data_IF_976040060649
#
_entry.id   IF_976040060649
#
_cell.length_a   1.000
_cell.length_b   1.000
_cell.length_c   1.000
_cell.angle_alpha   90.00
_cell.angle_beta   90.00
_cell.angle_gamma   90.00
#
_symmetry.space_group_name_H-M   'P 1'
#
loop_
_entity.id
_entity.type
_entity.pdbx_description
1 polymer ?
#
# COMPACT_ATOMS: atom_id res chain seq x y z
N UNK A 1 27.89 -9.37 25.00
CA UNK A 1 27.63 -8.18 24.22
C UNK A 1 26.51 -7.90 23.94
N UNK A 2 25.48 -7.67 24.40
CA UNK A 2 23.49 -7.48 23.57
C UNK A 2 23.61 -5.95 23.05
N UNK A 3 23.11 -6.57 21.66
CA UNK A 3 23.41 -5.75 20.55
C UNK A 3 21.92 -5.00 21.47
N UNK A 4 22.01 -4.02 22.10
CA UNK A 4 20.66 -3.12 22.16
C UNK A 4 19.93 -2.89 20.78
N UNK A 5 18.68 -3.69 20.98
CA UNK A 5 17.65 -3.13 19.36
C UNK A 5 17.83 -1.45 19.68
N UNK A 6 17.77 -1.45 18.71
CA UNK A 6 17.88 0.31 18.28
C UNK A 6 15.96 0.86 18.37
N UNK A 7 15.46 1.20 18.78
CA UNK A 7 14.15 1.52 18.98
C UNK A 7 13.70 1.92 17.85
N UNK A 8 12.98 1.43 17.89
CA UNK A 8 12.04 1.91 16.18
C UNK A 8 11.82 3.67 16.14
N UNK A 9 12.04 4.46 15.30
CA UNK A 9 11.82 5.47 15.60
C UNK A 9 10.23 6.06 15.30
N UNK A 10 10.07 7.06 15.78
CA UNK A 10 8.66 7.23 15.94
C UNK A 10 8.03 7.37 14.86
N UNK A 11 7.00 6.46 14.49
CA UNK A 11 5.86 6.82 13.10
C UNK A 11 5.78 8.48 12.89
N UNK A 12 6.34 8.74 12.11
CA UNK A 12 6.49 9.84 11.13
C UNK A 12 4.86 10.60 10.99
N UNK A 13 4.70 12.03 11.79
CA UNK A 13 2.96 11.86 11.88
C UNK A 13 2.44 12.60 10.44
N UNK A 14 1.21 11.85 9.78
CA UNK A 14 0.66 12.45 8.56
C UNK A 14 0.70 13.96 8.85
N UNK A 15 1.24 14.51 7.42
CA UNK A 15 1.01 15.86 7.08
C UNK A 15 -0.14 16.16 6.82
N UNK A 16 -0.53 17.54 6.62
CA UNK A 16 -2.06 17.90 6.50
C UNK A 16 -1.90 18.07 5.03
N UNK A 17 -3.13 17.47 3.92
CA UNK A 17 -3.83 17.67 1.92
C UNK A 17 -4.47 18.40 2.37
N UNK A 18 -4.59 19.14 1.22
CA UNK A 18 -5.75 19.76 0.54
C UNK A 18 -6.26 18.71 -0.12
N UNK A 19 -8.05 18.90 -0.17
CA UNK A 19 -8.52 17.89 -0.70
C UNK A 19 -8.64 17.62 -2.38
N UNK A 20 -8.04 19.24 -2.82
CA UNK A 20 -7.92 18.92 -4.09
C UNK A 20 -6.83 18.29 -4.48
N UNK A 21 -5.47 17.93 -3.85
CA UNK A 21 -4.40 17.23 -4.19
C UNK A 21 -4.81 16.01 -4.72
N UNK A 22 -5.99 15.15 -4.62
CA UNK A 22 -6.07 14.25 -5.23
C UNK A 22 -5.98 13.81 -6.76
N UNK A 23 -6.42 15.10 -7.04
CA UNK A 23 -6.27 15.43 -9.05
C UNK A 23 -4.64 15.19 -8.99
N UNK A 24 -3.54 15.62 -8.67
CA UNK A 24 -2.66 16.10 -8.45
C UNK A 24 -1.94 14.85 -8.49
N UNK A 25 -2.16 14.13 -7.50
CA UNK A 25 -1.86 12.65 -7.35
C UNK A 25 -1.92 12.01 -8.41
N UNK A 26 -3.03 11.62 -9.29
CA UNK A 26 -3.76 11.34 -10.36
C UNK A 26 -2.85 11.82 -11.45
N UNK A 27 -2.44 12.60 -11.26
CA UNK A 27 -1.51 13.89 -12.58
C UNK A 27 -0.21 13.66 -12.34
N UNK A 28 0.17 13.51 -11.46
CA UNK A 28 1.48 12.93 -11.14
C UNK A 28 1.98 11.27 -11.21
N UNK A 29 0.70 10.34 -11.20
CA UNK A 29 0.20 8.78 -11.50
C UNK A 29 1.02 9.35 -12.76
N UNK A 30 -0.31 9.73 -13.90
CA UNK A 30 0.20 9.60 -15.06
C UNK A 30 1.14 10.23 -15.91
N UNK A 31 2.32 11.21 -14.91
CA UNK A 31 3.38 11.71 -15.35
C UNK A 31 4.14 11.05 -15.18
N UNK A 32 4.31 10.07 -14.68
CA UNK A 32 5.09 9.05 -14.59
C UNK A 32 4.79 7.84 -14.81
N UNK A 33 3.68 6.81 -15.19
CA UNK A 33 3.37 6.01 -16.42
C UNK A 33 4.11 6.57 -17.41
N UNK A 34 3.44 7.95 -18.03
CA UNK A 34 4.27 8.27 -19.58
C UNK A 34 6.10 8.17 -19.85
N UNK A 35 6.30 8.77 -18.31
CA UNK A 35 7.45 8.05 -18.82
C UNK A 35 8.68 6.91 -19.59
N UNK A 36 7.65 6.08 -18.87
CA UNK A 36 7.74 4.25 -19.66
C UNK A 36 6.62 3.80 -19.85
N UNK A 37 5.74 4.16 -20.60
CA UNK A 37 4.53 3.03 -20.77
C UNK A 37 4.84 1.74 -20.83
N UNK A 38 5.15 1.41 -22.09
CA UNK A 38 5.52 0.42 -22.29
C UNK A 38 6.02 -0.70 -21.45
N UNK A 39 7.13 -0.56 -20.71
CA UNK A 39 8.02 -0.98 -19.22
C UNK A 39 6.86 -0.93 -18.13
N UNK A 40 6.24 -0.14 -17.86
CA UNK A 40 4.63 -0.10 -17.14
C UNK A 40 3.38 -1.20 -17.58
N UNK A 41 3.43 -1.19 -18.85
CA UNK A 41 2.06 -2.41 -19.55
C UNK A 41 2.59 -3.80 -19.38
N UNK A 42 3.84 -4.05 -19.42
CA UNK A 42 4.90 -5.32 -19.66
C UNK A 42 4.65 -5.86 -17.76
N UNK A 43 4.74 -5.04 -17.07
CA UNK A 43 4.91 -5.21 -15.07
C UNK A 43 3.62 -5.20 -15.18
N UNK A 44 1.87 -4.06 -15.32
CA UNK A 44 0.77 -4.66 -14.79
C UNK A 44 0.78 -6.10 -15.89
N UNK A 45 0.62 -6.31 -17.31
CA UNK A 45 0.61 -7.94 -17.42
C UNK A 45 1.18 -9.10 -16.48
N UNK A 46 2.35 -9.00 -16.36
CA UNK A 46 3.21 -10.02 -15.06
C UNK A 46 2.32 -10.05 -13.92
N UNK A 47 2.03 -8.63 -13.28
CA UNK A 47 1.23 -8.75 -12.05
C UNK A 47 -0.31 -9.16 -12.37
N UNK A 48 -0.84 -9.16 -13.28
CA UNK A 48 -2.09 -9.85 -13.70
C UNK A 48 -1.62 -10.88 -14.38
N UNK A 49 -1.14 -11.87 -14.87
CA UNK A 49 -1.07 -13.00 -14.84
C UNK A 49 -0.60 -14.07 -13.93
N UNK A 50 0.35 -12.81 -12.71
CA UNK A 50 0.54 -13.91 -11.27
C UNK A 50 -0.46 -13.56 -10.94
N UNK A 51 -1.30 -13.19 -10.25
CA UNK A 51 -2.46 -12.74 -9.35
C UNK A 51 -3.55 -13.53 -10.21
N UNK A 52 -4.09 -13.67 -11.24
CA UNK A 52 -4.64 -14.88 -11.95
C UNK A 52 -4.18 -16.19 -11.85
N UNK A 53 -2.69 -16.66 -12.16
CA UNK A 53 -2.73 -17.59 -11.62
C UNK A 53 -2.24 -18.51 -10.46
N UNK A 54 -2.34 -17.59 -9.08
CA UNK A 54 -2.08 -17.65 -7.98
C UNK A 54 -3.91 -17.85 -8.04
N UNK A 55 -5.10 -16.82 -8.25
CA UNK A 55 -6.21 -17.29 -8.43
C UNK A 55 -7.15 -18.46 -8.57
N UNK A 56 -6.27 -18.70 -9.83
CA UNK A 56 -6.93 -20.49 -10.31
C UNK A 56 -6.33 -21.42 -9.64
N UNK A 57 -5.48 -21.33 -8.85
CA UNK A 57 -4.66 -22.41 -7.49
C UNK A 57 -6.09 -23.21 -7.37
N UNK A 58 -6.36 -24.37 -7.02
CA UNK A 58 -7.50 -25.10 -6.19
C UNK A 58 -7.08 -24.27 -4.42
N UNK A 59 -8.29 -24.63 -3.71
CA UNK A 59 -8.10 -24.57 -2.48
C UNK A 59 -7.29 -23.40 -1.67
N UNK A 60 -5.92 -22.69 -2.30
CA UNK A 60 -4.91 -21.80 -2.14
C UNK A 60 -5.16 -20.34 -2.87
N UNK A 61 -6.10 -20.33 -4.11
CA UNK A 61 -5.97 -19.04 -4.41
C UNK A 61 -6.68 -17.98 -4.33
N UNK A 62 -7.45 -18.14 -3.15
CA UNK A 62 -8.43 -17.50 -2.02
C UNK A 62 -7.84 -16.89 -1.54
N UNK A 63 -6.57 -17.32 -1.02
CA UNK A 63 -5.97 -16.65 -0.11
C UNK A 63 -4.66 -16.16 -0.66
N UNK A 64 -3.86 -16.65 -1.61
CA UNK A 64 -2.61 -16.64 -1.89
C UNK A 64 -2.24 -14.90 -3.13
N UNK A 65 -3.58 -14.95 -3.59
CA UNK A 65 -3.89 -13.46 -4.06
C UNK A 65 -3.56 -12.19 -3.42
N UNK A 66 -4.70 -11.96 -2.27
CA UNK A 66 -4.69 -11.29 -1.32
C UNK A 66 -3.18 -10.85 -0.52
N UNK A 67 -1.92 -12.12 -0.33
CA UNK A 67 -0.86 -11.94 -0.38
C UNK A 67 0.03 -11.69 -0.51
N UNK A 68 0.01 -11.70 -2.01
CA UNK A 68 0.91 -11.52 -2.85
C UNK A 68 0.47 -10.36 -3.49
N UNK A 69 -0.12 -9.24 -3.15
CA UNK A 69 -0.70 -8.16 -3.58
C UNK A 69 0.62 -7.14 -3.46
N UNK A 70 0.86 -7.02 -2.01
CA UNK A 70 1.53 -6.07 -1.18
C UNK A 70 2.52 -6.18 -1.70
N UNK A 71 3.22 -7.41 -1.99
CA UNK A 71 4.86 -7.26 -2.50
C UNK A 71 4.80 -6.90 -4.03
N UNK A 72 4.07 -7.41 -4.92
CA UNK A 72 3.75 -6.97 -6.05
C UNK A 72 3.69 -5.15 -6.24
N UNK A 73 2.36 -4.20 -5.65
CA UNK A 73 2.70 -3.34 -5.26
C UNK A 73 3.94 -2.48 -5.05
N UNK A 74 4.15 -3.13 -3.71
CA UNK A 74 5.77 -2.82 -3.00
C UNK A 74 6.91 -2.71 -4.71
N UNK A 75 6.72 -3.68 -5.58
CA UNK A 75 8.06 -3.59 -6.34
C UNK A 75 7.49 -2.45 -7.49
N UNK A 76 6.28 -2.10 -7.44
CA UNK A 76 6.04 -1.43 -8.54
C UNK A 76 6.18 0.29 -7.95
N UNK A 77 6.38 0.21 -6.70
CA UNK A 77 6.08 1.72 -6.16
C UNK A 77 7.73 1.95 -5.87
N UNK A 78 8.87 1.06 -5.83
CA UNK A 78 10.26 1.12 -5.98
C UNK A 78 10.21 1.38 -7.51
N UNK A 79 9.84 0.60 -8.54
CA UNK A 79 9.64 1.26 -9.56
C UNK A 79 9.14 2.80 -10.05
N UNK A 80 8.45 3.25 -9.37
CA UNK A 80 7.62 4.68 -9.30
C UNK A 80 9.07 5.33 -8.96
N UNK A 81 9.86 5.12 -7.69
CA UNK A 81 10.75 5.86 -6.68
C UNK A 81 12.06 6.40 -7.79
N UNK A 82 12.35 5.20 -8.33
CA UNK A 82 13.61 5.05 -9.58
C UNK A 82 13.16 5.95 -10.35
N UNK A 83 12.10 6.25 -11.01
CA UNK A 83 11.52 6.90 -12.10
C UNK A 83 11.38 8.24 -11.63
N UNK A 84 11.07 8.68 -10.72
CA UNK A 84 11.34 9.80 -9.80
C UNK A 84 12.53 10.52 -9.92
N UNK A 85 13.17 9.70 -9.16
CA UNK A 85 14.98 9.72 -8.98
C UNK A 85 15.65 9.92 -10.46
N UNK A 86 14.99 10.07 -11.34
CA UNK A 86 15.75 10.14 -13.18
C UNK A 86 16.34 8.97 -13.50
N UNK A 87 15.83 7.64 -13.13
CA UNK A 87 16.42 6.36 -13.39
C UNK A 87 15.45 5.67 -14.06
N UNK A 88 16.26 4.66 -15.07
CA UNK A 88 15.02 4.06 -15.93
C UNK A 88 14.50 3.07 -14.98
N UNK A 89 12.92 3.09 -15.89
CA UNK A 89 12.10 1.77 -15.32
C UNK A 89 12.47 0.53 -15.91
N UNK A 90 12.85 -0.98 -14.98
CA UNK A 90 12.80 -2.15 -15.03
C UNK A 90 11.72 -3.18 -14.62
N UNK A 91 11.35 -3.97 -15.90
CA UNK A 91 10.58 -5.10 -15.88
C UNK A 91 10.66 -5.87 -14.50
N UNK A 92 12.30 -6.34 -13.75
CA UNK A 92 12.45 -6.47 -12.74
C UNK A 92 12.80 -5.75 -11.70
N UNK A 93 12.27 -4.52 -11.47
CA UNK A 93 11.49 -3.63 -10.30
C UNK A 93 10.21 -4.07 -9.87
N UNK A 94 9.50 -5.00 -11.21
CA UNK A 94 8.40 -6.10 -9.96
C UNK A 94 8.40 -6.47 -8.90
N UNK A 95 9.76 -7.30 -9.41
CA UNK A 95 10.26 -8.31 -7.97
C UNK A 95 10.81 -7.13 -6.92
N UNK A 96 10.83 -6.47 -6.64
CA UNK A 96 11.70 -5.70 -6.07
C UNK A 96 10.98 -5.75 -4.38
N UNK A 97 9.65 -5.58 -4.22
CA UNK A 97 9.46 -6.32 -3.15
C UNK A 97 9.78 -7.67 -2.46
N UNK A 98 9.74 -8.61 -3.75
CA UNK A 98 10.03 -9.94 -3.29
C UNK A 98 11.23 -9.45 -2.64
N UNK A 99 12.45 -8.93 -3.40
CA UNK A 99 14.04 -9.27 -2.75
C UNK A 99 14.29 -8.43 -1.88
N UNK A 100 14.03 -7.21 -1.48
CA UNK A 100 14.44 -6.58 -0.37
C UNK A 100 13.50 -7.05 1.07
N UNK A 101 11.88 -6.84 0.91
CA UNK A 101 11.18 -6.76 1.65
C UNK A 101 10.13 -7.91 1.96
N UNK A 102 10.37 -8.85 1.28
CA UNK A 102 9.45 -10.45 1.08
C UNK A 102 9.02 -10.42 2.47
N UNK A 103 9.37 -10.97 3.66
CA UNK A 103 9.04 -11.29 5.12
C UNK A 103 7.66 -10.22 5.23
N UNK A 104 7.77 -8.55 5.41
CA UNK A 104 6.96 -7.79 5.95
C UNK A 104 6.12 -7.53 4.96
N UNK A 105 6.16 -7.56 3.51
CA UNK A 105 5.39 -7.30 2.39
C UNK A 105 4.10 -8.86 2.60
N UNK A 106 4.88 -9.64 2.84
CA UNK A 106 3.77 -10.91 2.77
C UNK A 106 3.53 -11.06 4.46
N UNK A 107 3.86 -10.76 5.19
CA UNK A 107 3.56 -10.01 6.30
C UNK A 107 2.08 -9.33 6.42
N UNK A 108 2.02 -8.06 6.01
CA UNK A 108 0.92 -7.01 4.97
C UNK A 108 -0.39 -7.65 4.48
N UNK A 109 0.53 -8.61 3.50
CA UNK A 109 -0.45 -9.61 2.82
C UNK A 109 -1.32 -10.54 3.98
N UNK A 110 -0.58 -11.21 4.76
CA UNK A 110 -1.32 -12.03 5.69
C UNK A 110 -2.01 -11.11 6.81
N UNK A 111 -2.04 -9.81 7.16
CA UNK A 111 -2.60 -9.27 7.72
C UNK A 111 -4.05 -8.36 7.42
N UNK A 112 -3.89 -8.39 5.69
CA UNK A 112 -4.99 -8.46 4.73
C UNK A 112 -6.34 -9.37 4.65
N UNK A 113 -5.55 -10.63 4.71
CA UNK A 113 -6.31 -12.05 4.50
C UNK A 113 -7.02 -11.82 5.73
N UNK A 114 -6.20 -11.85 6.90
CA UNK A 114 -6.80 -12.20 8.42
C UNK A 114 -7.81 -10.94 8.90
N UNK A 115 -7.34 -9.46 8.15
CA UNK A 115 -8.40 -8.47 8.59
C UNK A 115 -9.95 -9.37 7.69
N UNK A 116 -9.72 -9.46 6.71
CA UNK A 116 -11.08 -9.56 5.44
C UNK A 116 -11.72 -10.51 6.58
N UNK A 117 -11.13 -12.13 6.57
CA UNK A 117 -11.48 -13.24 7.12
C UNK A 117 -12.60 -13.15 8.57
N UNK A 118 -12.01 -11.90 9.40
CA UNK A 118 -12.12 -11.05 10.83
C UNK A 118 -13.46 -10.41 10.67
N UNK A 119 -13.74 -9.79 9.45
CA UNK A 119 -14.88 -8.91 8.94
C UNK A 119 -15.81 -9.66 8.49
N UNK A 120 -15.72 -10.53 7.55
CA UNK A 120 -16.58 -11.64 7.36
C UNK A 120 -16.85 -12.54 8.52
N UNK A 121 -16.48 -13.05 9.21
CA UNK A 121 -16.51 -13.62 10.22
C UNK A 121 -18.10 -12.84 11.16
N UNK A 122 -17.34 -11.71 11.33
CA UNK A 122 -17.90 -10.81 12.29
C UNK A 122 -19.05 -10.39 11.38
N UNK A 123 -19.60 -10.05 10.14
CA UNK A 123 -21.06 -9.87 9.37
C UNK A 123 -21.81 -10.97 9.58
N UNK A 124 -20.89 -12.41 9.04
CA UNK A 124 -21.86 -13.89 9.25
C UNK A 124 -22.49 -14.05 10.62
N UNK A 125 -21.35 -13.81 11.53
CA UNK A 125 -21.97 -13.96 12.81
C UNK A 125 -23.21 -13.18 13.03
N UNK A 126 -23.18 -12.12 12.87
CA UNK A 126 -24.69 -10.43 13.01
C UNK A 126 -25.64 -11.43 11.61
N UNK A 127 -25.48 -11.77 10.88
CA UNK A 127 -26.52 -12.16 10.07
C UNK A 127 -27.42 -13.39 10.07
N UNK A 128 -26.37 -14.48 10.79
CA UNK A 128 -26.42 -15.81 10.77
C UNK A 128 -27.30 -16.11 12.56
N UNK A 129 -27.17 -14.98 13.32
CA UNK A 129 -27.56 -14.63 14.89
C UNK A 129 -28.94 -14.46 14.57
N UNK A 130 -29.00 -13.44 13.43
CA UNK A 130 -30.45 -12.95 13.49
C UNK A 130 -31.41 -14.09 12.51
N UNK A 131 -30.94 -14.59 11.59
CA UNK A 131 -31.64 -15.90 11.47
C UNK A 131 -32.25 -16.41 11.56
N UNK A 132 -31.04 -17.14 12.98
CA UNK A 132 -31.54 -18.43 13.99
C UNK A 132 -32.59 -17.64 14.80
N UNK A 133 -32.53 -16.35 14.96
CA UNK A 133 -33.38 -16.33 15.91
C UNK A 133 -35.00 -15.56 14.97
N UNK A 134 -34.69 -15.40 13.75
CA UNK A 134 -35.56 -15.19 12.88
C UNK A 134 -36.76 -16.66 12.85
N UNK A 135 -36.06 -17.59 12.57
CA UNK A 135 -36.77 -18.96 12.19
C UNK A 135 -37.28 -19.89 13.87
N UNK A 136 -36.92 -19.17 14.97
CA UNK A 136 -37.56 -19.43 15.86
C UNK A 136 -39.03 -18.94 16.58
N UNK A 137 -39.37 -17.12 15.71
CA UNK A 137 -40.49 -16.84 16.14
C UNK A 137 -41.69 -16.96 15.00
N UNK A 138 -41.23 -17.67 14.44
CA UNK A 138 -42.09 -17.78 13.02
C UNK A 138 -41.69 -17.61 11.68
N UNK A 139 -42.85 -17.99 10.77
CA UNK A 139 -42.04 -17.30 8.93
C UNK A 139 -42.22 -16.10 9.20
N UNK A 140 -43.33 -15.29 9.40
CA UNK A 140 -43.29 -13.56 8.81
C UNK A 140 -42.19 -12.95 9.49
N UNK A 141 -42.47 -13.19 10.45
CA UNK A 141 -41.74 -12.01 11.39
C UNK A 141 -39.95 -12.46 11.20
N UNK A 142 -40.05 -13.90 11.59
CA UNK A 142 -38.36 -14.35 10.78
C UNK A 142 -37.95 -13.86 9.89
N UNK A 143 -38.86 -13.78 8.58
CA UNK A 143 -38.11 -13.32 7.38
C UNK A 143 -37.69 -11.65 7.50
N UNK A 144 -38.36 -11.06 8.55
CA UNK A 144 -38.01 -9.33 8.21
C UNK A 144 -37.01 -9.76 9.40
N UNK A 145 -36.62 -10.55 10.32
CA UNK A 145 -35.17 -10.47 11.57
C UNK A 145 -33.97 -10.73 10.23
N UNK A 146 -34.62 -11.81 9.59
CA UNK A 146 -32.81 -12.32 8.91
C UNK A 146 -32.27 -11.34 7.71
N UNK A 147 -33.58 -10.77 7.18
CA UNK A 147 -33.54 -9.83 6.30
C UNK A 147 -32.41 -8.09 6.77
N UNK A 148 -33.16 -8.17 7.91
CA UNK A 148 -32.58 -7.01 8.63
C UNK A 148 -31.05 -7.25 9.34
N UNK A 149 -31.12 -8.40 9.82
CA UNK A 149 -29.57 -9.02 10.28
C UNK A 149 -28.63 -9.02 9.14
N UNK A 150 -29.40 -9.32 8.01
CA UNK A 150 -28.35 -9.39 6.85
C UNK A 150 -27.97 -8.34 6.15
N UNK A 151 -28.46 -7.37 6.55
CA UNK A 151 -28.13 -5.80 5.90
C UNK A 151 -26.67 -5.30 7.08
N UNK A 152 -27.30 -5.74 8.13
CA UNK A 152 -26.17 -5.05 9.32
C UNK A 152 -25.28 -5.55 9.03
N UNK A 153 -25.48 -7.04 9.16
CA UNK A 153 -24.02 -7.83 8.87
C UNK A 153 -23.00 -7.10 7.25
N UNK A 154 -23.98 -6.75 6.12
CA UNK A 154 -23.23 -6.08 4.97
C UNK A 154 -22.67 -4.78 5.31
N UNK A 155 -23.26 -3.77 6.20
CA UNK A 155 -23.05 -2.65 6.26
C UNK A 155 -21.40 -3.06 7.36
N UNK A 156 -21.47 -3.90 8.75
CA UNK A 156 -20.51 -4.12 9.39
C UNK A 156 -19.14 -4.43 8.58
N UNK A 157 -19.24 -5.63 7.75
CA UNK A 157 -18.54 -6.09 6.90
C UNK A 157 -18.16 -5.11 5.72
N UNK A 158 -18.45 -4.09 4.85
CA UNK A 158 -18.17 -2.73 4.44
C UNK A 158 -17.89 -1.73 5.54
N UNK A 159 -18.08 -1.40 6.49
CA UNK A 159 -17.46 -0.45 7.43
C UNK A 159 -15.92 -0.89 8.07
N UNK A 160 -16.00 -1.78 8.03
CA UNK A 160 -14.56 -3.05 8.70
C UNK A 160 -13.58 -3.00 7.47
N UNK A 161 -14.40 -3.42 6.28
CA UNK A 161 -13.47 -3.78 5.03
C UNK A 161 -12.55 -2.60 4.82
N UNK A 162 -13.48 -1.74 4.81
CA UNK A 162 -13.35 -0.09 4.16
C UNK A 162 -11.85 0.72 5.29
N UNK A 163 -11.94 -0.14 6.48
CA UNK A 163 -11.18 0.73 7.70
C UNK A 163 -9.76 -0.35 7.45
N UNK A 164 -10.28 -1.81 6.72
CA UNK A 164 -8.28 -2.34 6.73
C UNK A 164 -8.24 -1.67 5.10
N UNK A 165 -9.04 -1.29 4.25
CA UNK A 165 -7.95 -0.80 3.07
C UNK A 165 -7.75 0.45 3.61
N UNK A 166 -7.80 1.12 4.24
CA UNK A 166 -7.68 2.82 5.12
C UNK A 166 -5.78 2.06 5.10
N UNK A 167 -6.25 1.02 6.22
CA UNK A 167 -4.60 0.30 6.41
C UNK A 167 -3.76 0.05 5.68
N UNK A 168 -4.47 -0.27 4.44
CA UNK A 168 -3.92 -0.89 3.51
C UNK A 168 -2.79 -0.05 2.64
N UNK A 169 -3.87 0.99 2.55
CA UNK A 169 -3.66 1.87 1.22
C UNK A 169 -1.73 2.25 1.06
N UNK A 170 -1.09 2.73 2.47
CA UNK A 170 0.05 3.31 2.12
C UNK A 170 1.29 2.72 2.63
N UNK A 171 0.53 0.67 3.40
CA UNK A 171 1.44 -0.02 3.95
C UNK A 171 2.41 -0.54 2.96
N UNK A 172 2.53 -1.00 1.46
CA UNK A 172 3.28 -1.10 0.44
C UNK A 172 4.56 0.03 0.63
N UNK A 173 3.72 0.92 0.83
CA UNK A 173 4.80 2.12 0.02
C UNK A 173 5.69 2.19 1.35
N UNK A 174 5.20 2.33 2.51
CA UNK A 174 5.99 2.37 3.68
C UNK A 174 6.67 1.27 3.99
N UNK A 175 6.61 -0.23 3.87
CA UNK A 175 7.21 -0.99 4.06
C UNK A 175 8.44 -1.02 3.17
N UNK A 176 8.31 -0.50 1.67
CA UNK A 176 8.98 -1.01 0.64
C UNK A 176 10.09 0.17 0.91
N UNK A 177 9.77 1.69 0.99
CA UNK A 177 10.26 3.11 1.03
C UNK A 177 11.17 3.72 2.45
N UNK A 178 10.66 2.78 3.24
CA UNK A 178 10.96 3.45 5.04
C UNK A 178 11.34 1.88 5.51
N UNK A 179 11.21 0.74 5.37
CA UNK A 179 11.63 -0.13 6.05
C UNK A 179 10.79 -0.73 7.16
N UNK A 180 9.70 0.13 6.97
CA UNK A 180 8.81 -0.05 8.90
C UNK A 180 8.37 -1.58 8.72
N UNK A 181 8.15 -2.21 9.92
CA UNK A 181 7.48 -2.99 10.76
C UNK A 181 5.67 -2.88 9.80
N UNK A 182 5.62 -4.15 9.41
CA UNK A 182 3.90 -3.92 8.96
C UNK A 182 2.71 -3.89 9.82
N UNK A 183 2.46 -3.61 11.64
CA UNK A 183 2.00 -3.41 11.82
C UNK A 183 1.41 -1.44 12.15
N UNK A 184 2.53 -1.12 12.47
CA UNK A 184 3.41 0.43 12.22
C UNK A 184 3.07 1.00 10.93
N UNK A 185 3.32 0.50 9.84
CA UNK A 185 3.26 0.71 8.87
C UNK A 185 1.54 0.84 8.44
N UNK A 186 0.68 -0.32 8.72
CA UNK A 186 -0.78 -0.11 8.88
C UNK A 186 -1.28 0.36 9.22
N UNK A 187 -0.83 1.10 10.94
CA UNK A 187 -1.26 1.65 12.19
C UNK A 187 -1.47 3.24 11.39
N UNK A 188 -0.04 3.65 10.68
CA UNK A 188 0.26 4.90 10.14
C UNK A 188 -0.91 5.10 8.89
N UNK A 189 -0.47 4.90 8.17
CA UNK A 189 -1.77 4.24 7.06
C UNK A 189 -3.07 4.23 7.55
N UNK A 190 -3.60 3.74 8.68
CA UNK A 190 -4.76 4.01 8.93
C UNK A 190 -4.91 5.37 9.24
N UNK A 191 -3.79 5.83 10.22
CA UNK A 191 -3.79 7.46 10.82
C UNK A 191 -4.12 8.58 9.69
N UNK A 192 -2.86 8.38 8.50
CA UNK A 192 -2.92 9.19 7.92
C UNK A 192 -4.16 8.97 6.76
N UNK A 193 -4.77 8.15 6.44
CA UNK A 193 -5.97 8.42 6.11
C UNK A 193 -7.17 8.48 6.35
N UNK A 194 -7.33 8.55 7.66
CA UNK A 194 -8.23 9.77 8.62
C UNK A 194 -8.02 10.81 8.86
N UNK A 195 -6.90 11.27 8.90
CA UNK A 195 -6.23 12.54 9.24
C UNK A 195 -6.74 13.53 7.89
N UNK A 196 -6.28 12.76 7.01
CA UNK A 196 -7.09 13.23 5.39
C UNK A 196 -7.73 12.50 4.43
N UNK A 197 -9.37 12.34 5.29
CA UNK A 197 -10.17 11.55 4.68
C UNK A 197 -10.82 12.21 3.29
N UNK A 198 -11.52 13.37 3.58
CA UNK A 198 -11.60 14.04 2.17
C UNK A 198 -10.83 13.87 0.96
N UNK A 199 -9.28 14.30 1.22
CA UNK A 199 -8.85 13.69 -0.25
C UNK A 199 -8.94 12.33 -0.19
N UNK A 200 -8.65 11.52 0.38
CA UNK A 200 -9.03 10.08 0.03
C UNK A 200 -10.18 9.60 -0.18
N UNK A 201 -11.30 10.31 -0.05
CA UNK A 201 -12.50 9.84 -0.54
C UNK A 201 -12.76 10.45 -2.14
N UNK A 202 -12.27 11.76 -2.18
CA UNK A 202 -11.89 11.97 -3.91
C UNK A 202 -11.13 11.28 -4.53
N UNK A 203 -9.79 10.78 -3.87
CA UNK A 203 -9.44 10.31 -4.62
C UNK A 203 -10.19 8.91 -5.00
N UNK A 204 -10.38 7.90 -3.79
CA UNK A 204 -11.31 6.79 -4.30
C UNK A 204 -12.40 6.80 -5.27
N UNK A 205 -13.44 8.30 -4.94
CA UNK A 205 -14.08 8.34 -6.22
C UNK A 205 -13.66 8.65 -7.63
N UNK A 206 -12.37 8.71 -7.53
CA UNK A 206 -11.83 9.33 -9.20
C UNK A 206 -11.36 7.76 -9.85
N UNK A 207 -11.12 7.64 -8.66
CA UNK A 207 -10.67 5.74 -9.10
C UNK A 207 -11.35 4.78 -9.40
N UNK A 208 -12.61 5.13 -8.75
CA UNK A 208 -13.80 4.33 -9.03
C UNK A 208 -13.95 4.46 -9.97
N UNK A 209 -14.25 5.63 -10.72
CA UNK A 209 -14.46 6.42 -11.79
C UNK A 209 -13.52 5.56 -12.93
N UNK A 210 -12.53 5.49 -12.59
CA UNK A 210 -11.68 4.95 -13.94
C UNK A 210 -11.31 3.81 -13.81
N UNK A 211 -12.30 2.77 -13.09
CA UNK A 211 -11.95 1.61 -12.81
C UNK A 211 -13.44 1.06 -13.88
N UNK A 212 -14.65 1.81 -13.70
CA UNK A 212 -15.12 1.23 -14.64
C UNK A 212 -14.93 2.08 -16.03
N UNK A 213 -14.28 2.86 -16.50
CA UNK A 213 -13.94 3.12 -17.62
C UNK A 213 -12.62 2.37 -18.47
N UNK A 214 -11.95 1.73 -17.45
CA UNK A 214 -10.87 0.45 -17.72
C UNK A 214 -11.37 -0.70 -18.11
N UNK A 215 -12.95 -0.67 -17.69
CA UNK A 215 -13.52 -1.84 -17.58
C UNK A 215 -13.87 -2.37 -18.82
N UNK A 216 -14.23 -0.83 -19.45
CA UNK A 216 -15.08 -1.19 -20.95
C UNK A 216 -14.18 -1.90 -22.06
N UNK A 217 -12.76 -1.56 -22.34
CA UNK A 217 -12.30 -2.24 -23.64
C UNK A 217 -11.88 -3.90 -22.78
N UNK A 218 -12.99 -4.39 -22.42
CA UNK A 218 -13.24 -5.85 -21.96
C UNK A 218 -11.68 -5.87 -20.98
N UNK A 219 -11.40 -4.98 -19.95
CA UNK A 219 -10.30 -4.83 -18.90
C UNK A 219 -9.19 -4.52 -19.62
N UNK A 220 -8.76 -4.28 -21.20
CA UNK A 220 -7.56 -4.09 -21.07
C UNK A 220 -6.88 -2.49 -20.75
N UNK A 221 -8.41 -1.85 -20.16
CA UNK A 221 -7.56 -0.50 -19.81
C UNK A 221 -6.66 -0.53 -18.23
N UNK A 222 -7.13 -1.68 -17.47
CA UNK A 222 -6.34 -2.49 -16.65
C UNK A 222 -4.93 -2.20 -16.32
N UNK A 223 -4.86 -2.46 -17.94
CA UNK A 223 -2.92 -2.60 -17.85
C UNK A 223 -2.31 -1.22 -18.03
N UNK A 224 -3.43 0.08 -18.03
CA UNK A 224 -2.84 1.34 -17.46
C UNK A 224 -3.09 1.64 -16.55
N UNK A 225 -4.38 1.56 -16.15
CA UNK A 225 -4.92 1.57 -14.55
C UNK A 225 -3.97 1.08 -13.39
N UNK A 226 -3.40 -0.02 -13.59
CA UNK A 226 -2.64 -0.65 -12.67
C UNK A 226 -1.66 0.45 -12.29
N UNK A 227 -0.57 0.91 -13.37
CA UNK A 227 0.68 1.23 -13.04
C UNK A 227 0.43 2.83 -12.94
N UNK A 228 -0.54 3.01 -13.33
CA UNK A 228 -1.32 4.82 -12.72
C UNK A 228 -1.36 4.48 -11.30
N UNK A 229 -2.16 3.76 -10.30
CA UNK A 229 -2.57 3.73 -9.28
C UNK A 229 -1.70 3.69 -8.67
N UNK A 230 -0.34 2.77 -8.88
CA UNK A 230 0.53 2.39 -8.22
C UNK A 230 1.43 4.08 -7.88
N UNK A 231 1.66 4.66 -9.09
CA UNK A 231 2.42 5.89 -9.27
C UNK A 231 1.86 6.84 -8.41
N UNK A 232 0.49 7.04 -8.56
CA UNK A 232 -0.64 7.77 -7.65
C UNK A 232 -0.35 7.64 -6.11
N UNK A 233 -0.42 6.11 -6.22
CA UNK A 233 0.17 5.81 -4.46
C UNK A 233 1.25 6.24 -3.84
N UNK A 234 2.31 6.35 -4.81
CA UNK A 234 3.69 6.69 -4.50
C UNK A 234 3.67 8.34 -4.55
N UNK A 235 3.12 9.19 -5.30
CA UNK A 235 2.93 10.10 -5.41
C UNK A 235 2.11 11.08 -3.85
N UNK A 236 0.90 10.39 -3.81
CA UNK A 236 0.15 10.35 -2.22
C UNK A 236 0.99 10.16 -1.17
N UNK A 237 1.63 9.31 -1.41
CA UNK A 237 2.66 8.88 0.03
C UNK A 237 3.59 9.94 -0.09
N UNK A 238 4.34 10.51 -1.25
CA UNK A 238 5.32 11.32 -1.32
C UNK A 238 5.40 12.96 -0.63
N UNK A 239 3.84 13.29 -0.64
CA UNK A 239 2.82 14.25 -0.76
C UNK A 239 3.09 13.81 1.37
N UNK A 240 2.05 13.33 1.46
CA UNK A 240 1.44 12.95 3.15
C UNK A 240 2.27 12.73 3.94
N UNK A 241 3.71 12.30 3.37
CA UNK A 241 4.51 12.05 4.42
C UNK A 241 6.39 13.09 3.71
N UNK A 242 6.11 13.22 3.17
CA UNK A 242 7.27 14.53 2.57
C UNK A 242 7.40 15.83 3.88
N UNK A 243 7.04 15.83 4.67
CA UNK A 243 7.60 16.82 5.56
C UNK A 243 8.49 16.05 6.91
N UNK A 244 8.50 15.01 6.33
CA UNK A 244 9.53 13.54 7.49
C UNK A 244 10.50 13.29 6.74
N UNK A 245 11.16 13.46 5.62
CA UNK A 245 12.42 13.41 5.07
C UNK A 245 13.32 14.03 5.95
N UNK A 246 14.44 13.26 6.63
CA UNK A 246 15.44 14.16 6.97
C UNK A 246 16.08 14.05 5.84
N UNK A 247 16.16 15.46 5.57
CA UNK A 247 17.12 16.00 4.37
C UNK A 247 18.21 15.50 4.28
N UNK A 248 18.41 14.58 3.54
CA UNK A 248 19.95 13.65 3.21
C UNK A 248 20.66 13.65 3.63
N UNK A 249 21.16 13.09 4.83
CA UNK A 249 22.03 12.79 5.88
C UNK A 249 23.75 13.39 5.34
N UNK A 250 24.38 14.44 5.18
CA UNK A 250 25.10 14.91 4.62
C UNK A 250 26.02 13.54 5.00
N UNK A 251 26.64 13.42 3.49
CA UNK A 251 27.73 12.49 3.38
C UNK A 251 28.57 12.84 3.92
N UNK A 252 28.67 12.22 5.05
CA UNK A 252 29.92 12.52 6.00
C UNK A 252 31.30 12.24 4.66
N UNK A 253 31.85 13.69 4.18
CA UNK A 253 33.28 13.31 3.14
C UNK A 253 34.10 13.78 4.25
N UNK A 254 33.78 12.19 5.43
CA UNK A 254 35.56 11.84 5.87
C UNK A 254 36.10 10.76 5.03
N UNK A 255 36.99 11.56 4.40
CA UNK A 255 38.14 10.71 3.99
C UNK A 255 38.98 10.56 4.52
N UNK A 256 39.14 9.11 4.79
CA UNK A 256 40.44 8.98 5.64
C UNK A 256 41.76 10.04 5.98
N UNK A 257 41.76 10.56 7.16
CA UNK A 257 42.65 11.42 7.11
C UNK A 257 44.20 10.62 7.56
N UNK A 258 44.92 10.67 6.30
CA UNK A 258 46.23 9.64 6.52
C UNK A 258 47.44 10.86 6.41
N UNK A 259 47.84 10.63 7.62
CA UNK A 259 49.49 11.66 7.98
C UNK A 259 49.62 12.02 8.78
N UNK A 260 50.23 11.43 9.98
CA UNK A 260 51.36 11.60 10.40
C UNK A 260 52.14 12.83 9.89
N UNK A 261 52.86 13.54 10.70
CA UNK A 261 53.21 14.82 10.48
C UNK A 261 54.34 15.20 11.42
N UNK A 262 55.08 14.52 12.05
CA UNK A 262 55.90 15.46 13.57
C UNK A 262 56.38 16.69 12.93
N UNK A 263 56.38 18.08 14.16
CA UNK A 263 56.86 19.03 13.92
C UNK A 263 57.91 18.75 13.85
N UNK A 264 59.51 19.32 13.19
CA UNK A 264 61.00 19.09 13.59
C UNK A 264 61.61 20.62 12.80
N UNK A 265 62.02 21.45 13.88
CA UNK A 265 62.96 22.72 14.03
C UNK A 265 62.72 23.55 13.33
N UNK A 266 63.77 24.99 14.06
CA UNK A 266 63.48 26.82 13.39
C UNK A 266 63.97 26.79 12.26
N UNK A 267 63.78 28.42 11.80
CA UNK A 267 64.83 29.09 10.46
C UNK A 267 65.89 29.57 11.24
N UNK A 268 67.20 29.16 10.15
CA UNK A 268 68.39 29.15 9.98
C UNK A 268 68.29 31.47 9.58
N UNK A 269 69.84 31.99 9.61
CA UNK A 269 69.18 33.49 10.09
C UNK A 269 68.89 34.40 8.62
#
# INVERSE_FOLDING_TARGET
>A
MTEARRPHPAPPAPGDVAPGHALNWLSEGWRLFMKAPGVWAIQALIFFVILTALGLMPFLGWAAAPIALPVLVGGMIAGAQALDRGESLRVDHLFDGVRHHAGNLLLVGVFHLLGLLLAALIAAAIGGSAALTGAAVGALAGMGMAGSGMMLGVVVFTVLWALLMMALWFAPALVMLHEMAPLDAMRLSARACIHNLLAFLILAALLYVLLWVAMLPAGLGMLVLIPVIACALYAAWKETFAPQLPASLPIAADGPESADRTPDAPPPP
#
